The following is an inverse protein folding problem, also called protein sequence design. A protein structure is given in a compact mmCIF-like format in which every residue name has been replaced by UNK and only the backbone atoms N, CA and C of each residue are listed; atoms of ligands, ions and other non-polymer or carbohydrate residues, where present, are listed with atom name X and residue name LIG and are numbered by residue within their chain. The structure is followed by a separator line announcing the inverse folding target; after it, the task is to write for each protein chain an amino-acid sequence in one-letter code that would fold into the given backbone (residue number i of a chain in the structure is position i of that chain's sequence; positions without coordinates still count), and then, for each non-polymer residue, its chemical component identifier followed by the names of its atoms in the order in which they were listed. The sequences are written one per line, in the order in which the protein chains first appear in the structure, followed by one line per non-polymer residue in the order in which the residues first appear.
data_IF_949984754164
#
_entry.id   IF_949984754164
#
_cell.length_a   1.000
_cell.length_b   1.000
_cell.length_c   1.000
_cell.angle_alpha   90.00
_cell.angle_beta   90.00
_cell.angle_gamma   90.00
#
_symmetry.space_group_name_H-M   'P 1'
#
loop_
_entity.id
_entity.type
_entity.pdbx_description
1 polymer ?
#
# COMPACT_ATOMS: atom_id res chain seq x y z
N UNK A 1 25.09 43.71 -14.10
CA UNK A 1 24.56 42.61 -12.84
C UNK A 1 24.26 41.18 -13.35
N UNK A 2 25.16 41.06 -12.31
CA UNK A 2 25.87 39.37 -12.70
C UNK A 2 25.18 38.05 -11.41
N UNK A 3 25.61 36.92 -11.48
CA UNK A 3 25.61 35.86 -10.02
C UNK A 3 24.48 34.70 -10.54
N UNK A 4 24.74 34.08 -11.30
CA UNK A 4 25.13 32.78 -10.37
C UNK A 4 25.87 31.85 -10.34
N UNK A 5 26.59 32.19 -9.57
CA UNK A 5 28.18 31.49 -9.44
C UNK A 5 27.78 30.52 -8.29
N UNK A 6 28.27 29.22 -8.20
CA UNK A 6 28.29 28.62 -6.93
C UNK A 6 27.45 27.88 -5.74
N UNK A 7 26.83 26.72 -6.04
CA UNK A 7 26.70 25.57 -5.15
C UNK A 7 27.00 24.80 -5.73
N UNK A 8 28.32 24.57 -6.07
CA UNK A 8 29.30 22.81 -6.26
C UNK A 8 29.56 22.66 -4.89
N UNK A 9 28.42 21.86 -4.24
CA UNK A 9 29.27 21.15 -3.00
C UNK A 9 29.55 20.13 -3.21
N UNK A 10 31.01 20.35 -2.83
CA UNK A 10 31.94 19.37 -2.47
C UNK A 10 31.41 18.26 -1.72
N UNK A 11 31.18 17.16 -2.74
CA UNK A 11 31.24 15.57 -2.75
C UNK A 11 32.58 15.12 -3.46
N UNK A 12 33.44 15.40 -2.68
CA UNK A 12 35.12 14.90 -3.04
C UNK A 12 34.74 13.17 -3.20
N UNK A 13 35.04 12.37 -4.25
CA UNK A 13 35.13 11.10 -4.61
C UNK A 13 34.18 10.95 -5.90
N UNK A 14 35.18 10.52 -7.01
CA UNK A 14 35.31 10.62 -7.94
C UNK A 14 34.24 9.53 -8.47
N UNK A 15 32.26 9.68 -8.88
CA UNK A 15 31.61 8.74 -9.11
C UNK A 15 30.33 8.99 -9.56
N UNK A 16 30.45 10.73 -10.63
CA UNK A 16 29.53 11.88 -10.89
C UNK A 16 29.44 11.27 -12.79
N UNK A 17 30.44 10.36 -13.15
CA UNK A 17 30.68 10.03 -14.34
C UNK A 17 30.82 8.34 -14.69
N UNK A 18 29.67 7.70 -13.69
CA UNK A 18 29.54 5.94 -13.83
C UNK A 18 28.21 5.68 -14.14
N UNK A 19 28.35 5.16 -15.63
CA UNK A 19 27.15 4.57 -15.82
C UNK A 19 26.16 4.16 -15.33
N UNK A 20 24.70 4.45 -14.52
CA UNK A 20 23.98 4.01 -14.01
C UNK A 20 23.99 2.70 -13.69
N UNK A 21 24.22 1.57 -14.99
CA UNK A 21 24.25 0.28 -14.94
C UNK A 21 25.19 -0.60 -14.62
N UNK A 22 26.32 0.08 -13.93
CA UNK A 22 27.48 0.00 -13.53
C UNK A 22 27.42 -0.14 -12.18
N UNK A 23 26.19 0.09 -11.51
CA UNK A 23 26.93 0.23 -9.82
C UNK A 23 26.61 -1.02 -9.29
N UNK A 24 27.53 -1.20 -8.73
CA UNK A 24 27.44 -2.51 -7.69
C UNK A 24 26.58 -1.91 -6.08
N UNK A 25 25.49 -2.63 -6.47
CA UNK A 25 24.65 -2.55 -4.95
C UNK A 25 25.23 -3.49 -4.37
N UNK A 26 25.19 -3.26 -2.89
CA UNK A 26 25.49 -4.18 -1.74
C UNK A 26 24.26 -5.09 -2.06
N UNK A 27 24.89 -6.31 -1.97
CA UNK A 27 24.17 -7.90 -2.12
C UNK A 27 23.10 -8.30 -0.79
N UNK A 28 23.23 -7.04 0.27
CA UNK A 28 22.08 -7.31 1.08
C UNK A 28 22.54 -6.23 1.66
N UNK A 29 21.45 -5.45 2.01
CA UNK A 29 20.99 -4.04 3.26
C UNK A 29 21.12 -4.57 4.06
N UNK A 30 21.86 -3.80 5.05
CA UNK A 30 21.47 -4.70 6.64
C UNK A 30 20.06 -4.01 7.19
N UNK A 31 19.56 -5.02 7.89
CA UNK A 31 18.08 -4.77 8.55
C UNK A 31 18.75 -3.34 9.51
N UNK A 32 17.51 -2.47 9.59
CA UNK A 32 17.91 -1.26 10.65
C UNK A 32 17.50 -2.14 12.27
N UNK A 33 18.35 -1.72 12.73
CA UNK A 33 18.61 -2.52 15.01
C UNK A 33 16.92 -1.49 14.85
N UNK A 34 16.50 -2.35 15.93
CA UNK A 34 15.84 -1.65 16.56
C UNK A 34 16.63 -0.44 17.86
N UNK A 35 16.18 1.13 17.44
CA UNK A 35 17.05 1.90 17.85
C UNK A 35 18.07 2.56 16.64
N UNK A 36 17.61 2.22 15.29
CA UNK A 36 18.48 3.06 14.44
C UNK A 36 17.84 4.38 14.30
N UNK A 37 18.68 5.51 13.42
CA UNK A 37 18.69 6.58 13.33
C UNK A 37 17.46 6.84 12.53
N UNK A 38 16.74 8.22 13.09
CA UNK A 38 15.23 8.20 12.86
C UNK A 38 15.54 9.05 11.10
N UNK A 39 13.87 8.24 10.49
CA UNK A 39 14.26 8.67 9.13
C UNK A 39 14.22 10.48 9.04
N UNK A 40 15.15 10.83 8.14
CA UNK A 40 15.10 11.96 8.06
C UNK A 40 14.30 12.85 6.44
N UNK A 41 13.29 13.40 7.15
CA UNK A 41 12.25 14.16 5.70
C UNK A 41 13.42 14.75 5.08
N UNK A 42 12.79 14.43 3.52
CA UNK A 42 13.73 15.14 2.42
C UNK A 42 12.72 16.63 2.38
N UNK A 43 13.48 17.55 2.15
CA UNK A 43 12.56 19.15 2.04
C UNK A 43 11.16 18.64 0.96
N UNK A 44 10.19 19.50 1.59
CA UNK A 44 8.89 19.21 0.89
C UNK A 44 8.94 19.70 -0.76
N UNK A 45 9.65 20.78 -1.29
CA UNK A 45 9.95 21.63 -2.42
C UNK A 45 10.77 20.11 -3.34
N UNK A 46 11.05 18.97 -2.93
CA UNK A 46 11.72 18.02 -3.78
C UNK A 46 10.46 17.85 -4.14
N UNK A 47 9.57 17.16 -3.70
CA UNK A 47 8.16 16.77 -4.45
C UNK A 47 7.26 17.34 -5.80
N UNK A 48 7.90 18.56 -6.15
CA UNK A 48 7.02 19.57 -7.46
C UNK A 48 6.89 18.88 -8.60
N UNK A 49 7.86 17.73 -9.29
CA UNK A 49 7.41 17.56 -10.22
C UNK A 49 7.65 15.84 -10.27
N UNK A 50 6.43 15.41 -9.18
CA UNK A 50 6.31 13.76 -9.11
C UNK A 50 5.35 12.97 -9.74
N UNK A 51 5.06 14.06 -10.66
CA UNK A 51 4.12 13.01 -11.70
C UNK A 51 4.24 13.87 -13.20
N UNK A 52 3.44 12.83 -14.45
CA UNK A 52 3.42 12.97 -15.47
C UNK A 52 2.43 13.76 -15.87
N UNK A 53 2.43 14.85 -16.52
CA UNK A 53 2.10 16.28 -16.86
C UNK A 53 0.54 15.34 -17.31
N UNK A 54 -0.64 15.95 -16.55
CA UNK A 54 -1.97 16.36 -16.92
C UNK A 54 -2.32 16.14 -18.79
N UNK A 55 -1.26 16.93 -19.51
CA UNK A 55 -1.57 16.99 -20.93
C UNK A 55 -0.67 15.87 -21.84
N UNK A 56 -0.56 14.76 -21.03
CA UNK A 56 0.51 13.89 -22.20
C UNK A 56 -0.59 13.60 -23.47
N UNK A 57 -0.12 14.59 -24.44
CA UNK A 57 -0.80 14.08 -25.84
C UNK A 57 -0.12 13.22 -26.89
N UNK A 58 -1.04 12.70 -27.54
CA UNK A 58 -0.89 10.72 -28.01
C UNK A 58 0.12 10.60 -28.71
N UNK A 59 1.53 11.60 -28.53
CA UNK A 59 2.74 11.44 -29.69
C UNK A 59 3.79 11.61 -28.78
N UNK A 60 4.00 11.12 -27.51
CA UNK A 60 5.48 11.43 -27.12
C UNK A 60 5.33 10.26 -25.90
N UNK A 61 5.14 8.64 -25.94
CA UNK A 61 4.76 7.64 -25.33
C UNK A 61 6.56 7.36 -24.83
N UNK A 62 7.38 7.90 -25.33
CA UNK A 62 9.12 7.97 -25.05
C UNK A 62 9.37 8.57 -24.18
N UNK A 63 8.84 9.82 -23.88
CA UNK A 63 9.02 10.03 -22.13
C UNK A 63 8.57 9.46 -20.97
N UNK A 64 7.71 8.68 -21.06
CA UNK A 64 7.32 7.33 -20.07
C UNK A 64 8.57 6.52 -19.56
N UNK A 65 9.37 6.48 -20.40
CA UNK A 65 10.80 6.00 -19.66
C UNK A 65 11.69 6.57 -18.79
N UNK A 66 11.26 7.88 -18.45
CA UNK A 66 11.89 8.44 -17.28
C UNK A 66 12.17 7.84 -16.08
N UNK A 67 13.22 7.69 -15.73
CA UNK A 67 13.38 7.17 -13.99
C UNK A 67 12.46 8.13 -13.57
N UNK A 68 11.59 7.29 -12.41
CA UNK A 68 11.12 7.86 -11.58
C UNK A 68 11.95 8.89 -10.76
N UNK A 69 11.16 10.41 -11.03
CA UNK A 69 11.41 11.79 -10.89
C UNK A 69 11.80 11.78 -8.91
N UNK A 70 13.00 12.23 -8.74
CA UNK A 70 13.02 12.67 -7.15
C UNK A 70 11.38 12.48 -6.03
N UNK A 71 10.84 13.14 -6.61
CA UNK A 71 9.52 13.40 -6.46
C UNK A 71 8.86 12.18 -5.87
N UNK A 72 8.56 11.24 -7.06
CA UNK A 72 8.00 9.82 -7.21
C UNK A 72 8.69 9.04 -6.09
N UNK A 73 9.75 9.18 -6.10
CA UNK A 73 10.68 8.50 -5.58
C UNK A 73 10.67 8.42 -3.58
N UNK A 74 10.31 9.73 -3.90
CA UNK A 74 9.93 10.09 -2.27
C UNK A 74 8.86 9.76 -2.06
N UNK A 75 7.63 9.82 -2.62
CA UNK A 75 6.18 9.53 -2.15
C UNK A 75 6.07 7.82 -1.71
N UNK A 76 6.82 7.45 -2.97
CA UNK A 76 7.01 5.96 -2.60
C UNK A 76 7.68 5.38 -1.18
N UNK A 77 8.60 6.15 -0.79
CA UNK A 77 9.63 5.84 0.74
C UNK A 77 8.02 6.43 1.14
N UNK A 78 7.70 7.52 1.35
CA UNK A 78 6.97 7.81 2.70
C UNK A 78 5.87 7.02 2.69
N UNK A 79 5.18 6.34 1.27
CA UNK A 79 4.08 4.88 1.66
C UNK A 79 4.61 3.89 2.34
N UNK A 80 6.28 3.29 1.74
CA UNK A 80 6.88 2.32 2.72
C UNK A 80 6.79 2.68 3.97
N UNK A 81 7.50 3.46 4.75
CA UNK A 81 7.49 3.95 6.12
C UNK A 81 5.93 3.93 6.65
N UNK A 82 4.88 4.55 5.60
CA UNK A 82 3.28 4.20 6.47
C UNK A 82 2.93 2.55 6.98
N UNK A 83 3.32 2.07 5.65
CA UNK A 83 3.40 0.59 5.67
C UNK A 83 4.25 -0.30 6.79
N UNK A 84 5.42 0.26 6.96
CA UNK A 84 6.48 -0.18 8.34
C UNK A 84 5.36 0.47 9.69
N UNK A 85 5.25 1.37 9.69
CA UNK A 85 3.97 1.85 11.04
C UNK A 85 3.00 1.21 11.02
N UNK A 86 2.34 0.71 10.60
CA UNK A 86 1.33 -0.59 10.18
C UNK A 86 1.88 -1.56 10.80
N UNK A 87 3.05 -1.83 10.88
CA UNK A 87 3.40 -3.48 11.23
C UNK A 87 3.86 -3.28 12.45
N UNK A 88 4.63 -2.43 12.85
CA UNK A 88 4.67 -1.71 14.08
C UNK A 88 3.52 -1.57 14.98
N UNK A 89 2.45 -0.93 14.70
CA UNK A 89 1.30 -0.63 15.68
C UNK A 89 0.12 -2.02 15.93
N UNK A 90 0.36 -3.20 14.87
CA UNK A 90 -0.03 -4.10 14.83
C UNK A 90 0.63 -5.24 15.64
N UNK A 91 2.16 -4.84 16.00
CA UNK A 91 3.18 -5.46 16.69
C UNK A 91 2.56 -4.89 18.22
N UNK A 92 2.15 -4.40 18.38
CA UNK A 92 1.99 -3.32 19.71
C UNK A 92 0.42 -3.80 19.91
N UNK A 93 -0.55 -4.21 19.34
CA UNK A 93 -1.62 -4.55 19.64
C UNK A 93 -1.60 -5.77 20.89
N UNK A 94 -2.29 -5.89 21.38
CA UNK A 94 -2.91 -6.82 22.71
C UNK A 94 -4.19 -7.82 22.13
N UNK A 95 -3.79 -8.94 21.24
CA UNK A 95 -4.65 -9.86 20.48
C UNK A 95 -4.74 -10.76 21.98
N UNK A 96 -6.01 -10.94 22.50
CA UNK A 96 -5.93 -11.85 23.26
C UNK A 96 -7.46 -12.89 22.33
N UNK A 97 -6.57 -13.80 21.95
CA UNK A 97 -6.99 -14.86 21.15
C UNK A 97 -7.61 -15.68 22.31
N UNK A 98 -9.48 -16.19 22.20
CA UNK A 98 -9.80 -16.98 22.82
C UNK A 98 -9.67 -18.16 21.88
N UNK A 99 -8.70 -19.07 22.11
CA UNK A 99 -8.63 -20.38 22.48
C UNK A 99 -9.51 -21.09 21.64
N UNK A 100 -9.42 -21.84 20.18
CA UNK A 100 -10.24 -23.08 19.74
C UNK A 100 -10.65 -24.05 20.92
N UNK A 101 -11.95 -24.02 21.34
CA UNK A 101 -12.11 -25.23 22.05
C UNK A 101 -11.57 -26.48 21.81
N UNK A 102 -10.16 -27.16 21.73
CA UNK A 102 -9.83 -27.68 21.13
C UNK A 102 -10.99 -29.37 21.54
N UNK A 103 -11.68 -29.61 20.80
CA UNK A 103 -12.86 -30.87 20.68
C UNK A 103 -11.61 -32.11 20.82
N UNK A 104 -11.30 -32.13 22.31
CA UNK A 104 -10.57 -33.25 22.70
C UNK A 104 -11.83 -34.27 22.74
N UNK A 105 -11.91 -35.51 22.45
CA UNK A 105 -13.09 -36.22 22.91
C UNK A 105 -12.94 -37.39 23.68
N UNK A 106 -12.21 -36.50 25.10
CA UNK A 106 -11.83 -37.43 25.71
C UNK A 106 -12.12 -36.48 27.34
N UNK A 107 -13.15 -36.30 28.35
CA UNK A 107 -13.60 -36.43 29.45
C UNK A 107 -12.60 -36.31 30.51
N UNK A 108 -11.76 -35.44 30.58
CA UNK A 108 -10.90 -35.19 32.04
C UNK A 108 -11.52 -34.12 32.83
N UNK A 109 -11.19 -34.83 34.00
CA UNK A 109 -12.36 -34.20 34.98
C UNK A 109 -10.78 -33.24 35.47
N UNK A 110 -11.29 -31.46 35.84
CA UNK A 110 -10.51 -30.38 36.40
C UNK A 110 -9.45 -30.03 35.83
N UNK A 111 -9.55 -29.04 35.10
CA UNK A 111 -8.78 -27.98 35.33
C UNK A 111 -9.42 -26.61 34.80
N UNK A 112 -9.92 -25.41 35.45
CA UNK A 112 -10.21 -23.76 34.97
C UNK A 112 -9.15 -23.53 33.89
N UNK A 113 -9.08 -23.61 33.03
CA UNK A 113 -7.58 -22.59 31.90
C UNK A 113 -8.63 -22.41 30.58
N UNK A 114 -9.83 -21.59 30.35
CA UNK A 114 -9.77 -20.38 29.38
C UNK A 114 -8.56 -19.23 29.61
N UNK A 115 -6.81 -20.10 29.25
CA UNK A 115 -6.03 -19.31 29.35
C UNK A 115 -5.92 -18.73 27.85
N UNK A 116 -6.48 -17.36 28.11
CA UNK A 116 -6.30 -15.86 26.78
C UNK A 116 -4.46 -16.83 26.57
N UNK A 117 -4.71 -17.01 25.30
CA UNK A 117 -3.18 -17.10 25.01
C UNK A 117 -2.26 -16.04 23.47
N UNK A 118 -1.51 -15.12 24.37
CA UNK A 118 -1.05 -14.04 23.60
C UNK A 118 -0.20 -14.33 22.28
N UNK A 119 -1.07 -13.81 21.24
CA UNK A 119 -0.45 -14.28 19.98
C UNK A 119 1.17 -13.82 19.67
N UNK A 120 2.14 -14.72 19.22
CA UNK A 120 3.39 -13.80 19.16
C UNK A 120 3.38 -13.17 17.93
N UNK A 121 4.61 -12.13 17.92
CA UNK A 121 4.25 -10.76 16.91
C UNK A 121 4.29 -11.53 15.30
N UNK A 122 5.34 -12.47 14.94
CA UNK A 122 5.02 -13.09 13.75
C UNK A 122 3.43 -13.17 13.02
N UNK A 123 2.56 -13.77 14.15
CA UNK A 123 1.43 -14.72 14.27
C UNK A 123 0.37 -13.49 13.73
N UNK A 124 0.71 -12.26 14.42
CA UNK A 124 -0.36 -10.87 14.35
C UNK A 124 -0.02 -10.30 13.10
N UNK A 125 1.49 -10.37 13.04
CA UNK A 125 1.50 -9.51 11.31
C UNK A 125 0.93 -10.57 10.47
N UNK A 126 1.25 -11.97 10.13
CA UNK A 126 0.45 -12.98 9.30
C UNK A 126 -1.39 -12.75 9.50
N UNK A 127 -1.84 -12.64 10.11
CA UNK A 127 -3.41 -12.34 10.59
C UNK A 127 -3.55 -10.89 9.65
N UNK A 128 -3.40 -9.94 9.98
CA UNK A 128 -3.37 -8.82 9.49
C UNK A 128 -3.33 -8.78 7.72
N UNK A 129 -1.83 -9.54 7.78
CA UNK A 129 -2.29 -9.30 6.08
C UNK A 129 -3.37 -10.38 5.23
N UNK A 130 -3.52 -11.41 6.38
CA UNK A 130 -4.46 -12.12 5.76
C UNK A 130 -6.05 -11.56 5.78
N UNK A 131 -6.35 -10.33 7.11
CA UNK A 131 -7.03 -9.76 6.68
C UNK A 131 -7.57 -8.65 5.45
N UNK A 132 -5.88 -7.82 5.22
CA UNK A 132 -5.63 -7.15 4.32
C UNK A 132 -6.03 -7.70 2.84
N UNK A 133 -5.61 -8.85 2.60
CA UNK A 133 -6.35 -9.63 1.32
C UNK A 133 -7.71 -9.76 1.30
N UNK A 134 -8.41 -10.25 2.59
CA UNK A 134 -9.58 -10.34 2.32
C UNK A 134 -10.63 -9.07 1.86
N UNK A 135 -9.87 -8.01 2.52
CA UNK A 135 -10.35 -6.35 2.28
C UNK A 135 -10.04 -6.28 1.08
N UNK A 136 -8.99 -6.23 0.62
CA UNK A 136 -8.57 -6.23 -0.86
C UNK A 136 -9.10 -6.78 -2.04
N UNK A 137 -9.71 -8.10 -1.50
CA UNK A 137 -10.26 -8.85 -2.45
C UNK A 137 -11.94 -8.37 -2.97
N UNK A 138 -12.46 -7.75 -1.53
CA UNK A 138 -13.94 -7.22 -1.54
C UNK A 138 -13.97 -5.58 -2.27
N UNK A 139 -13.09 -5.25 -1.47
CA UNK A 139 -12.69 -3.79 -2.16
C UNK A 139 -12.48 -3.60 -4.12
N UNK A 140 -11.72 -4.58 -4.95
CA UNK A 140 -11.56 -5.50 -5.60
C UNK A 140 -12.66 -5.68 -6.51
N UNK A 141 -13.43 -6.16 -5.90
CA UNK A 141 -15.02 -6.59 -6.99
C UNK A 141 -15.80 -5.91 -6.80
N UNK A 142 -15.93 -4.78 -5.86
CA UNK A 142 -16.44 -3.21 -5.89
C UNK A 142 -15.99 -2.29 -6.51
N UNK A 143 -14.82 -2.04 -6.98
CA UNK A 143 -13.97 -1.17 -8.08
C UNK A 143 -14.30 -0.72 -9.25
N UNK A 144 -15.47 -1.72 -9.88
CA UNK A 144 -16.45 -0.89 -10.61
C UNK A 144 -17.47 0.20 -10.08
N UNK A 145 -17.86 0.37 -9.22
CA UNK A 145 -18.69 1.34 -8.37
C UNK A 145 -17.86 2.51 -7.94
N UNK A 146 -16.57 2.62 -7.80
CA UNK A 146 -15.63 3.09 -7.27
C UNK A 146 -15.70 4.15 -8.94
N UNK A 147 -15.17 3.57 -9.93
CA UNK A 147 -14.78 4.05 -11.59
C UNK A 147 -15.90 4.73 -11.99
N UNK A 148 -17.19 4.53 -12.07
CA UNK A 148 -18.34 4.78 -12.56
C UNK A 148 -19.11 5.96 -11.48
N UNK A 149 -18.41 6.18 -10.28
CA UNK A 149 -19.00 7.23 -9.36
C UNK A 149 -17.57 8.17 -9.83
N UNK A 150 -16.47 8.23 -10.24
CA UNK A 150 -15.49 8.83 -10.77
C UNK A 150 -16.08 9.46 -12.40
N UNK A 151 -16.29 8.68 -13.04
CA UNK A 151 -16.89 9.20 -14.17
C UNK A 151 -18.31 9.71 -13.97
N UNK A 152 -18.87 9.68 -12.84
CA UNK A 152 -20.28 10.46 -12.99
C UNK A 152 -20.26 11.80 -12.32
N UNK A 153 -19.09 11.69 -11.50
CA UNK A 153 -18.73 12.98 -10.78
C UNK A 153 -17.35 13.74 -10.96
N UNK A 154 -16.48 13.28 -11.14
CA UNK A 154 -15.16 13.79 -11.22
C UNK A 154 -15.75 14.75 -12.26
N UNK A 155 -15.17 16.25 -12.06
CA UNK A 155 -14.94 17.73 -12.68
C UNK A 155 -13.95 17.84 -13.67
N UNK A 156 -13.42 16.57 -13.83
CA UNK A 156 -11.98 16.35 -14.59
C UNK A 156 -11.97 15.34 -15.66
N UNK A 157 -13.22 14.42 -15.89
CA UNK A 157 -13.31 13.43 -16.47
C UNK A 157 -13.72 13.69 -17.83
N UNK A 158 -12.94 14.25 -19.10
CA UNK A 158 -12.66 14.27 -20.01
C UNK A 158 -11.86 13.34 -20.61
N UNK A 159 -11.74 13.34 -21.89
CA UNK A 159 -11.55 11.90 -22.26
C UNK A 159 -9.85 11.61 -22.27
N UNK A 160 -9.69 11.32 -20.73
CA UNK A 160 -8.31 10.91 -20.62
C UNK A 160 -8.06 9.71 -20.57
N UNK A 161 -6.81 9.37 -21.33
CA UNK A 161 -6.89 8.00 -21.49
C UNK A 161 -6.21 7.33 -20.65
N UNK A 162 -5.78 7.86 -18.92
CA UNK A 162 -5.76 6.97 -17.95
C UNK A 162 -6.90 7.70 -16.92
N UNK A 163 -6.89 6.83 -16.10
CA UNK A 163 -7.65 6.84 -14.80
C UNK A 163 -7.13 7.19 -13.62
N UNK A 164 -7.40 8.14 -12.69
CA UNK A 164 -6.67 8.06 -11.49
C UNK A 164 -7.53 8.46 -10.44
N UNK A 165 -7.41 7.65 -9.59
CA UNK A 165 -8.40 7.88 -8.43
C UNK A 165 -7.78 9.74 -7.32
N UNK A 166 -8.87 10.29 -6.88
CA UNK A 166 -8.81 11.76 -6.11
C UNK A 166 -8.75 10.95 -4.69
N UNK A 167 -7.84 11.33 -3.74
CA UNK A 167 -8.34 10.67 -2.38
C UNK A 167 -9.23 10.62 -1.36
N UNK A 168 -10.53 11.18 -2.10
CA UNK A 168 -11.92 10.48 -1.57
C UNK A 168 -12.18 9.42 -2.25
N UNK A 169 -11.67 8.50 -2.91
CA UNK A 169 -11.91 7.19 -3.43
C UNK A 169 -10.90 6.44 -3.14
N UNK A 170 -9.73 6.62 -2.22
CA UNK A 170 -8.39 6.05 -2.20
C UNK A 170 -9.07 4.71 -1.04
N UNK A 171 -8.51 3.55 -1.29
CA UNK A 171 -8.85 2.50 -0.07
C UNK A 171 -8.11 2.97 0.96
N UNK A 172 -8.34 1.75 1.94
CA UNK A 172 -7.33 1.94 3.45
C UNK A 172 -6.15 1.48 3.26
N UNK A 173 -5.01 2.10 4.25
CA UNK A 173 -4.09 1.44 4.27
C UNK A 173 -3.53 0.29 4.13
N UNK A 174 -4.23 -0.51 4.23
CA UNK A 174 -4.00 -2.14 4.15
C UNK A 174 -4.30 -2.72 2.89
N UNK A 175 -5.82 -2.32 2.60
CA UNK A 175 -5.80 -2.38 1.13
C UNK A 175 -4.68 -2.00 0.22
N UNK A 176 -4.20 -0.86 0.46
CA UNK A 176 -3.33 -0.16 -0.46
C UNK A 176 -2.09 -0.94 -0.37
N UNK A 177 -1.47 -1.43 0.64
CA UNK A 177 -0.38 -2.38 0.74
C UNK A 177 -0.44 -3.81 -0.07
N UNK A 178 -1.98 -4.39 0.16
CA UNK A 178 -2.15 -5.12 -1.04
C UNK A 178 -2.17 -5.15 -2.21
N UNK A 179 -2.75 -3.68 -2.31
CA UNK A 179 -2.69 -3.30 -4.09
C UNK A 179 -1.03 -3.31 -4.44
N UNK A 180 -0.20 -2.27 -3.20
CA UNK A 180 0.66 -2.14 -4.07
C UNK A 180 1.77 -3.07 -4.37
N UNK A 181 1.78 -4.40 -3.39
CA UNK A 181 2.49 -5.56 -3.00
C UNK A 181 1.85 -6.50 -4.28
N UNK A 182 0.75 -6.39 -4.86
CA UNK A 182 0.05 -7.02 -6.18
C UNK A 182 1.07 -6.69 -7.43
N UNK A 183 0.94 -5.16 -7.27
CA UNK A 183 1.40 -4.24 -8.35
C UNK A 183 2.84 -4.64 -8.72
N UNK A 184 3.66 -5.44 -8.20
CA UNK A 184 5.20 -5.53 -8.24
C UNK A 184 5.15 -6.64 -9.00
N UNK A 185 4.29 -7.19 -8.92
CA UNK A 185 4.54 -8.80 -9.68
C UNK A 185 3.49 -8.44 -11.23
N UNK A 186 4.11 -7.65 -12.16
CA UNK A 186 3.45 -7.12 -13.24
C UNK A 186 2.45 -8.28 -14.19
N UNK A 187 3.36 -9.43 -13.80
CA UNK A 187 2.43 -10.43 -15.22
C UNK A 187 1.04 -10.94 -14.41
N UNK A 188 1.26 -11.00 -12.62
CA UNK A 188 -0.21 -11.64 -12.16
C UNK A 188 -0.87 -10.82 -12.20
N UNK A 189 0.08 -8.99 -12.17
CA UNK A 189 -1.51 -8.19 -12.11
C UNK A 189 -2.49 -7.63 -13.16
N UNK A 190 -1.12 -7.96 -14.35
CA UNK A 190 -2.22 -7.51 -15.81
C UNK A 190 -2.94 -8.36 -16.11
N UNK A 191 -2.40 -9.89 -15.67
CA UNK A 191 -3.70 -11.09 -15.62
C UNK A 191 -5.13 -10.15 -15.04
N UNK A 192 -4.79 -10.49 -14.05
CA UNK A 192 -5.93 -9.52 -13.30
C UNK A 192 -6.75 -8.70 -13.40
N UNK A 193 -5.77 -7.80 -13.90
CA UNK A 193 -6.75 -6.97 -14.42
C UNK A 193 -7.22 -6.77 -16.15
N UNK A 194 -7.32 -7.99 -16.66
CA UNK A 194 -7.19 -8.21 -17.77
C UNK A 194 -8.74 -9.25 -17.93
N UNK A 195 -8.82 -9.75 -16.61
CA UNK A 195 -9.77 -11.07 -16.15
C UNK A 195 -10.97 -9.83 -15.98
N UNK A 196 -11.11 -9.04 -14.99
CA UNK A 196 -11.53 -7.97 -14.64
C UNK A 196 -12.28 -7.14 -15.24
N UNK A 197 -11.32 -6.64 -16.27
CA UNK A 197 -12.14 -5.64 -17.61
C UNK A 197 -12.95 -6.42 -18.06
N UNK A 198 -13.48 -7.46 -18.35
CA UNK A 198 -14.60 -7.75 -18.64
C UNK A 198 -15.94 -7.36 -18.22
N UNK A 199 -15.87 -7.12 -16.71
CA UNK A 199 -16.51 -7.06 -15.89
C UNK A 199 -16.32 -5.27 -15.26
N UNK A 200 -15.56 -4.20 -15.67
CA UNK A 200 -14.87 -2.90 -15.00
C UNK A 200 -14.50 -2.61 -16.08
N UNK A 201 -14.90 -1.61 -16.91
CA UNK A 201 -14.56 -1.01 -18.25
C UNK A 201 -13.86 0.28 -17.31
N UNK A 202 -12.27 -0.23 -18.12
CA UNK A 202 -11.13 1.33 -18.03
C UNK A 202 -10.51 0.78 -16.83
N UNK A 203 -10.91 -0.34 -16.06
CA UNK A 203 -9.69 -0.87 -15.43
C UNK A 203 -8.43 -1.27 -15.52
N UNK A 204 -7.79 -1.60 -16.57
CA UNK A 204 -6.79 -1.70 -17.25
C UNK A 204 -6.45 -0.45 -17.28
N UNK A 205 -6.77 1.12 -17.75
CA UNK A 205 -6.45 2.26 -17.31
C UNK A 205 -5.93 2.71 -16.08
N UNK A 206 -6.53 1.83 -14.58
CA UNK A 206 -6.37 2.90 -14.22
C UNK A 206 -5.24 2.64 -13.12
N UNK A 207 -4.08 3.84 -13.37
CA UNK A 207 -2.78 4.02 -12.25
C UNK A 207 -2.87 3.68 -11.02
N UNK A 208 -2.11 3.62 -10.34
CA UNK A 208 -1.86 3.57 -9.16
C UNK A 208 -1.81 5.47 -8.61
N UNK A 209 -2.34 5.24 -7.39
CA UNK A 209 -2.59 6.69 -7.21
C UNK A 209 -1.73 7.29 -6.56
N UNK A 210 -0.43 7.71 -7.07
CA UNK A 210 0.08 8.72 -6.27
C UNK A 210 0.10 9.94 -5.70
N UNK A 211 -0.74 10.61 -6.24
CA UNK A 211 -0.72 11.77 -6.15
C UNK A 211 -2.01 11.99 -4.99
N UNK A 212 -2.79 10.64 -5.12
CA UNK A 212 -4.10 10.95 -3.72
C UNK A 212 -3.28 10.68 -2.33
N UNK A 213 -2.68 9.53 -3.01
CA UNK A 213 -1.51 9.00 -1.64
C UNK A 213 -0.51 10.43 -1.14
N UNK A 214 -0.01 10.85 -1.61
CA UNK A 214 1.09 12.25 -1.18
C UNK A 214 0.08 12.86 -0.53
N UNK A 215 -0.79 13.39 -1.12
CA UNK A 215 -1.70 14.40 -0.28
C UNK A 215 -2.45 13.26 0.68
N UNK A 216 -2.91 12.44 1.36
CA UNK A 216 -3.38 12.23 2.43
C UNK A 216 -1.80 11.34 3.33
N UNK A 217 -0.71 11.39 3.38
CA UNK A 217 0.14 11.03 4.00
C UNK A 217 0.96 12.33 4.60
N UNK A 218 0.60 12.11 6.08
CA UNK A 218 1.41 13.55 7.10
C UNK A 218 2.43 13.41 7.12
N UNK A 219 3.44 14.14 6.25
CA UNK A 219 4.51 13.84 5.91
C UNK A 219 5.60 14.18 7.56
N UNK A 220 5.23 14.70 8.05
CA UNK A 220 5.73 14.58 9.46
C UNK A 220 6.02 13.59 10.58
N UNK A 221 4.86 12.29 10.31
CA UNK A 221 4.71 11.33 11.36
C UNK A 221 4.76 10.37 10.17
N UNK A 222 4.44 10.51 9.18
CA UNK A 222 4.35 9.22 7.81
C UNK A 222 3.28 8.32 8.17
N UNK A 223 1.91 9.17 8.82
CA UNK A 223 0.41 8.45 8.99
C UNK A 223 -0.28 8.82 7.63
N UNK A 224 -1.21 7.35 7.38
CA UNK A 224 -2.03 7.89 6.38
C UNK A 224 -2.93 7.64 6.89
N UNK A 225 -3.69 9.17 6.87
CA UNK A 225 -4.75 9.99 7.17
C UNK A 225 -6.15 9.99 5.89
N UNK A 226 -6.45 8.73 5.96
CA UNK A 226 -7.76 8.63 4.80
C UNK A 226 -9.09 9.42 5.24
N UNK A 227 -9.02 10.36 3.58
CA UNK A 227 -10.46 11.33 4.11
C UNK A 227 -11.79 10.51 4.51
N UNK A 228 -12.35 11.38 5.85
CA UNK A 228 -14.17 10.64 6.08
C UNK A 228 -14.70 10.37 4.99
N UNK A 229 -14.71 11.15 3.90
CA UNK A 229 -15.35 10.35 2.21
C UNK A 229 -15.19 8.84 1.72
N UNK A 230 -13.43 8.60 1.69
CA UNK A 230 -13.35 7.69 1.59
C UNK A 230 -13.45 6.56 2.66
N UNK A 231 -13.32 7.03 3.73
CA UNK A 231 -13.57 6.10 4.36
C UNK A 231 -15.17 5.43 4.84
N UNK A 232 -15.72 6.49 4.26
CA UNK A 232 -17.19 6.11 4.43
C UNK A 232 -17.88 5.69 3.07
N UNK A 233 -17.02 5.84 2.05
CA UNK A 233 -17.18 4.86 0.69
C UNK A 233 -16.66 3.60 1.03
N UNK A 234 -15.91 3.16 1.42
CA UNK A 234 -15.07 1.99 1.77
C UNK A 234 -16.37 1.19 2.27
N UNK A 235 -16.71 1.88 3.69
CA UNK A 235 -17.40 1.33 4.51
C UNK A 235 -18.70 0.61 4.05
N UNK A 236 -19.34 1.65 2.91
CA UNK A 236 -20.27 1.13 1.91
C UNK A 236 -20.77 0.45 1.14
N UNK A 237 -19.30 0.06 0.60
CA UNK A 237 -18.60 -1.02 -0.89
C UNK A 237 -18.65 -2.35 0.16
N UNK A 238 -18.11 -2.48 1.12
CA UNK A 238 -17.45 -3.77 1.62
C UNK A 238 -18.24 -4.08 3.30
N UNK A 239 -19.14 -3.29 3.91
CA UNK A 239 -19.59 -3.45 5.05
C UNK A 239 -18.55 -3.60 6.00
N UNK A 240 -17.36 -2.98 6.09
CA UNK A 240 -16.07 -3.16 6.70
C UNK A 240 -15.45 -1.96 7.30
N UNK A 241 -14.96 -1.39 8.32
CA UNK A 241 -14.26 -0.77 8.70
C UNK A 241 -13.15 -0.48 8.09
N UNK A 242 -13.07 1.40 8.00
CA UNK A 242 -11.55 1.40 7.45
C UNK A 242 -10.55 1.02 8.20
N UNK A 243 -10.27 1.37 9.45
CA UNK A 243 -9.12 0.58 10.48
C UNK A 243 -9.33 -0.70 10.37
N UNK A 244 -7.98 -1.07 10.35
CA UNK A 244 -7.88 -2.96 10.58
C UNK A 244 -8.04 -3.18 11.70
N UNK A 245 -6.91 -2.16 12.40
CA UNK A 245 -6.69 -2.40 13.87
C UNK A 245 -7.76 -2.94 14.72
N UNK A 246 -8.80 -2.30 14.54
CA UNK A 246 -10.48 -2.41 15.13
C UNK A 246 -10.61 -4.18 15.22
N UNK A 247 -10.38 -4.79 14.17
CA UNK A 247 -10.79 -5.93 13.71
C UNK A 247 -9.77 -7.05 14.11
N UNK A 248 -8.11 -6.72 14.74
CA UNK A 248 -7.22 -7.19 15.98
C UNK A 248 -8.11 -7.23 17.44
N UNK A 249 -8.26 -6.00 17.60
CA UNK A 249 -8.95 -5.52 18.97
C UNK A 249 -9.84 -6.72 19.30
N UNK A 250 -11.07 -6.48 17.87
CA UNK A 250 -12.36 -7.12 18.55
C UNK A 250 -12.50 -8.00 17.08
N UNK A 251 -12.28 -9.25 16.83
CA UNK A 251 -12.36 -10.24 15.89
C UNK A 251 -13.87 -10.15 15.40
N UNK A 252 -14.28 -10.57 14.76
CA UNK A 252 -15.92 -10.47 13.92
C UNK A 252 -16.14 -12.21 14.23
N UNK A 253 -17.24 -12.48 15.03
CA UNK A 253 -17.62 -13.79 15.33
C UNK A 253 -17.37 -14.60 13.72
N UNK A 254 -16.87 -14.46 12.32
CA UNK A 254 -17.12 -15.12 11.55
C UNK A 254 -16.65 -14.87 10.43
N UNK A 255 -15.18 -14.89 9.66
CA UNK A 255 -14.67 -14.70 8.75
C UNK A 255 -14.38 -16.19 7.87
N UNK A 256 -15.22 -16.71 7.74
CA UNK A 256 -14.86 -18.12 6.72
C UNK A 256 -14.60 -17.57 5.69
N UNK A 257 -13.20 -17.83 5.01
CA UNK A 257 -12.55 -17.63 4.36
C UNK A 257 -13.29 -17.82 2.48
N UNK A 258 -13.53 -15.64 2.15
CA UNK A 258 -14.33 -15.74 0.98
C UNK A 258 -13.08 -15.97 0.28
N UNK A 259 -14.50 -16.49 -1.06
CA UNK A 259 -13.43 -17.17 -2.05
C UNK A 259 -12.62 -16.38 -3.29
N UNK A 260 -11.68 -17.36 -3.31
CA UNK A 260 -10.50 -16.97 -4.23
C UNK A 260 -10.64 -16.04 -5.52
N UNK A 261 -11.06 -14.97 -5.49
CA UNK A 261 -11.14 -13.78 -6.23
C UNK A 261 -9.74 -13.72 -7.32
N UNK A 262 -8.36 -14.10 -7.15
CA UNK A 262 -7.07 -14.20 -8.00
C UNK A 262 -6.52 -15.11 -7.45
N UNK A 263 -5.79 -15.78 -8.96
CA UNK A 263 -5.26 -17.19 -8.87
C UNK A 263 -3.62 -16.52 -8.41
N UNK A 264 -3.20 -15.76 -7.96
CA UNK A 264 -2.34 -15.16 -7.40
C UNK A 264 -2.47 -15.47 -5.67
N UNK A 265 -1.24 -15.77 -5.09
CA UNK A 265 -1.37 -15.66 -3.78
C UNK A 265 -0.86 -14.24 -2.99
N UNK A 266 -2.05 -13.59 -3.10
CA UNK A 266 -1.47 -12.41 -2.47
C UNK A 266 -0.82 -12.28 -1.33
N UNK A 267 -1.01 -13.20 -0.27
CA UNK A 267 -0.44 -13.33 1.10
C UNK A 267 0.86 -13.52 0.88
N UNK A 268 1.33 -14.51 0.01
CA UNK A 268 2.09 -15.01 -0.46
C UNK A 268 2.98 -13.59 -1.25
N UNK A 269 2.47 -12.70 -2.21
CA UNK A 269 3.16 -11.66 -2.92
C UNK A 269 3.14 -10.66 -2.09
N UNK A 270 2.62 -10.35 -0.47
CA UNK A 270 3.32 -9.24 0.58
C UNK A 270 4.13 -9.98 1.27
N UNK A 271 4.18 -11.03 1.52
CA UNK A 271 5.08 -11.59 2.39
C UNK A 271 6.63 -11.35 2.01
N UNK A 272 7.01 -11.71 0.26
CA UNK A 272 7.93 -11.22 -0.39
C UNK A 272 8.74 -9.85 0.02
N UNK A 273 7.52 -8.85 -0.08
CA UNK A 273 7.99 -7.51 0.12
C UNK A 273 8.39 -7.43 1.94
N UNK A 274 8.19 -8.12 2.63
CA UNK A 274 8.62 -7.83 4.45
C UNK A 274 10.22 -7.30 4.56
N UNK A 275 10.90 -7.36 4.27
CA UNK A 275 12.14 -7.07 3.92
C UNK A 275 12.22 -4.65 3.53
N UNK A 276 11.56 -4.40 2.65
CA UNK A 276 11.04 -3.29 2.69
C UNK A 276 10.40 -2.51 2.94
N UNK A 277 9.26 -2.69 4.73
CA UNK A 277 8.84 -2.36 5.17
C UNK A 277 9.16 -3.01 6.41
#
# INVERSE_FOLDING_TARGET
MPLFNRLRGVISGNQADVDPHSWKLPSSYSSCKPGGKQTVIPEPSIFVNAFPPADAEVGNTATILACPDISHAAVHLALLECFRILRLEASALQVDVHGLPAYSEKPRDDVPSTGTTRLPESQRWDLLIRLAVSRFAVWWTNIDHVLVHIAAYGHHAGDRVMVQLTKEYLPPLDVLLVWYAFMLNSDAYNIACRDHERQVARLEHLCFPWLAIRDVIDMDRFRFELPRTAQNLFTTLSDQSSDILTYLESPPAYTEGGTRSFEADLFAEVKKQENFY
#
